data_IF_187931718266
#
_entry.id   IF_187931718266
#
_cell.length_a   1.000
_cell.length_b   1.000
_cell.length_c   1.000
_cell.angle_alpha   90.00
_cell.angle_beta   90.00
_cell.angle_gamma   90.00
#
_symmetry.space_group_name_H-M   'P 1'
#
loop_
_entity.id
_entity.type
_entity.pdbx_description
1 polymer ?
#
# COMPACT_ATOMS: atom_id res chain seq x y z
N UNK A 1 -19.76 5.71 -11.51
CA UNK A 1 -19.58 4.45 -10.05
C UNK A 1 -18.33 4.11 -9.74
N UNK A 2 -17.58 3.15 -11.19
CA UNK A 2 -16.35 2.61 -11.23
C UNK A 2 -14.98 3.85 -11.18
N UNK A 3 -15.18 5.03 -11.43
CA UNK A 3 -13.89 6.12 -11.43
C UNK A 3 -13.42 6.53 -9.75
N UNK A 4 -14.80 6.75 -8.93
CA UNK A 4 -15.09 6.54 -7.17
C UNK A 4 -14.06 5.79 -6.64
N UNK A 5 -14.42 4.18 -6.81
CA UNK A 5 -14.14 3.06 -6.45
C UNK A 5 -12.64 2.79 -6.84
N UNK A 6 -12.57 2.88 -8.33
CA UNK A 6 -10.33 2.95 -8.30
C UNK A 6 -9.68 4.13 -7.62
N UNK A 7 -10.12 5.07 -7.20
CA UNK A 7 -10.00 6.15 -6.14
C UNK A 7 -9.52 6.07 -4.90
N UNK A 8 -11.11 5.23 -4.16
CA UNK A 8 -10.81 4.86 -2.83
C UNK A 8 -10.27 3.59 -3.11
N UNK A 9 -9.57 2.43 -3.57
CA UNK A 9 -9.11 1.55 -3.87
C UNK A 9 -7.55 2.20 -4.00
N UNK A 10 -7.61 2.42 -5.04
CA UNK A 10 -6.27 2.96 -4.74
C UNK A 10 -5.42 3.64 -4.04
N UNK A 11 -6.39 4.45 -3.41
CA UNK A 11 -5.56 5.29 -1.91
C UNK A 11 -5.18 4.41 -1.17
N UNK A 12 -6.12 3.33 -0.89
CA UNK A 12 -6.36 2.52 0.22
C UNK A 12 -4.71 1.27 0.03
N UNK A 13 -4.78 1.06 -0.91
CA UNK A 13 -3.56 0.05 -1.52
C UNK A 13 -2.39 0.81 -1.35
N UNK A 14 -2.23 2.66 -1.78
CA UNK A 14 -1.14 3.37 -1.58
C UNK A 14 -0.75 3.59 0.11
N UNK A 15 -1.79 3.44 0.50
CA UNK A 15 -1.95 3.71 2.21
C UNK A 15 -0.85 2.81 2.88
N UNK A 16 -1.72 1.55 2.61
CA UNK A 16 -0.81 -0.07 3.26
C UNK A 16 1.03 0.04 2.44
N UNK A 17 1.07 0.14 1.40
CA UNK A 17 2.06 0.52 0.65
C UNK A 17 3.09 1.09 1.71
N UNK A 18 2.87 2.53 1.86
CA UNK A 18 3.74 3.32 3.18
C UNK A 18 3.62 2.89 4.26
N UNK A 19 2.79 1.99 4.73
CA UNK A 19 2.56 1.37 5.86
C UNK A 19 3.92 0.27 6.15
N UNK A 20 4.13 -0.28 5.35
CA UNK A 20 5.11 -1.58 5.14
C UNK A 20 6.25 -0.88 4.71
N UNK A 21 6.42 0.13 3.83
CA UNK A 21 7.89 0.54 3.17
C UNK A 21 8.32 1.51 3.77
N UNK A 22 7.62 2.36 4.51
CA UNK A 22 8.32 3.53 5.48
C UNK A 22 7.76 3.65 6.75
N UNK A 23 7.08 2.89 7.41
CA UNK A 23 6.87 3.03 8.89
C UNK A 23 7.85 2.49 10.06
N UNK A 24 7.88 3.12 10.78
CA UNK A 24 9.06 2.68 12.01
C UNK A 24 8.99 1.17 12.34
N UNK A 25 10.11 0.01 12.52
CA UNK A 25 9.75 -1.26 12.66
C UNK A 25 9.07 -1.18 14.10
N UNK A 26 8.84 -0.22 15.16
CA UNK A 26 8.46 -0.62 16.88
C UNK A 26 6.78 -0.12 15.27
N UNK A 27 6.15 0.23 15.30
CA UNK A 27 5.29 0.40 14.40
C UNK A 27 4.35 -0.62 14.06
N UNK A 28 4.96 -1.35 12.80
CA UNK A 28 4.92 -2.60 12.60
C UNK A 28 4.99 -3.66 13.13
N UNK A 29 5.39 -3.79 14.55
CA UNK A 29 5.65 -4.97 15.34
C UNK A 29 4.18 -4.61 16.41
N UNK A 30 3.70 -3.49 16.80
CA UNK A 30 2.89 -2.71 17.84
C UNK A 30 1.43 -3.13 17.02
N UNK A 31 1.37 -2.86 15.67
CA UNK A 31 0.47 -3.07 14.53
C UNK A 31 -0.39 -4.40 14.77
N UNK A 32 0.30 -5.11 14.84
CA UNK A 32 -0.09 -6.75 14.63
C UNK A 32 -0.12 -6.99 12.92
N UNK A 33 0.05 -6.00 12.18
CA UNK A 33 -0.54 -5.97 10.60
C UNK A 33 1.01 -6.44 9.98
N UNK A 34 2.15 -6.61 10.53
CA UNK A 34 3.10 -7.00 9.92
C UNK A 34 3.65 -8.64 9.47
N UNK A 35 2.05 -9.47 9.95
CA UNK A 35 1.81 -10.50 9.34
C UNK A 35 3.27 -11.68 9.88
N UNK A 36 4.10 -11.35 10.87
CA UNK A 36 5.24 -12.07 10.56
C UNK A 36 6.33 -11.92 9.51
N UNK A 37 6.23 -10.79 8.92
CA UNK A 37 6.97 -11.01 7.57
C UNK A 37 8.48 -10.00 8.00
N UNK A 38 9.49 -11.14 7.48
CA UNK A 38 10.71 -10.43 7.55
C UNK A 38 10.86 -9.23 6.68
N UNK A 39 11.77 -8.24 7.64
CA UNK A 39 11.89 -6.84 7.75
C UNK A 39 12.29 -6.31 5.57
N UNK A 40 12.95 -7.62 5.20
CA UNK A 40 13.06 -7.43 3.37
C UNK A 40 11.79 -7.91 2.88
N UNK A 41 11.22 -8.73 3.18
CA UNK A 41 9.75 -9.35 2.71
C UNK A 41 8.63 -8.02 2.37
N UNK A 42 8.54 -7.58 4.08
CA UNK A 42 8.11 -6.82 3.98
C UNK A 42 7.69 -5.28 3.41
N UNK A 43 8.84 -4.85 3.36
CA UNK A 43 9.75 -3.64 2.49
C UNK A 43 8.96 -3.69 1.10
N UNK A 44 9.79 -4.91 0.58
CA UNK A 44 9.25 -5.04 -0.83
C UNK A 44 8.24 -5.00 -1.32
N UNK A 45 7.23 -5.85 -0.16
CA UNK A 45 5.48 -6.00 -0.44
C UNK A 45 4.97 -4.33 -0.43
N UNK A 46 5.80 -3.40 0.68
CA UNK A 46 5.65 -1.99 0.62
C UNK A 46 5.66 -1.61 -0.66
N UNK A 47 6.83 -1.75 -1.12
CA UNK A 47 6.91 -1.19 -2.65
C UNK A 47 6.44 -1.37 -3.45
N UNK A 48 6.04 -2.71 -3.99
CA UNK A 48 4.94 -3.44 -4.65
C UNK A 48 3.74 -2.87 -4.73
N UNK A 49 3.20 -2.30 -3.88
CA UNK A 49 1.69 -1.81 -3.51
C UNK A 49 1.37 -0.41 -4.00
N UNK A 50 2.57 -0.15 -3.24
CA UNK A 50 2.99 1.47 -3.58
C UNK A 50 2.63 1.76 -5.27
N UNK A 51 3.48 0.87 -6.05
CA UNK A 51 3.08 0.92 -7.48
C UNK A 51 1.96 0.22 -8.21
N UNK A 52 1.57 -0.27 -7.84
CA UNK A 52 0.17 -1.12 -7.73
C UNK A 52 -1.16 0.47 -7.30
N UNK A 53 -0.73 0.57 -6.38
CA UNK A 53 -1.97 2.03 -5.86
C UNK A 53 -1.85 3.06 -6.81
N UNK A 54 -0.49 3.98 -7.14
CA UNK A 54 -0.07 4.62 -8.60
C UNK A 54 -0.89 4.08 -9.49
N UNK A 55 -0.47 3.08 -10.02
CA UNK A 55 -1.00 2.36 -11.47
C UNK A 55 -2.82 2.41 -11.22
N UNK A 56 -3.52 2.36 -10.36
CA UNK A 56 -4.71 2.20 -9.89
C UNK A 56 -5.47 3.47 -10.23
N UNK A 57 -4.45 4.34 -9.10
CA UNK A 57 -5.04 5.88 -9.59
C UNK A 57 -5.07 6.75 -10.82
N UNK A 58 -3.68 6.06 -11.73
CA UNK A 58 -3.60 6.81 -13.07
C UNK A 58 -4.46 6.33 -13.71
N UNK A 59 -4.59 4.68 -13.91
CA UNK A 59 -6.40 4.24 -14.31
C UNK A 59 -7.53 4.39 -14.14
N UNK A 60 -7.71 5.41 -13.10
CA UNK A 60 -8.61 5.65 -12.75
C UNK A 60 -8.92 7.09 -13.13
N UNK A 61 -7.92 7.85 -13.53
CA UNK A 61 -8.10 9.30 -13.25
C UNK A 61 -7.92 9.30 -15.25
N UNK A 62 -7.80 8.54 -16.50
CA UNK A 62 -8.26 8.78 -17.63
C UNK A 62 -9.13 7.97 -17.99
N UNK A 63 -10.47 8.91 -17.71
CA UNK A 63 -12.22 8.68 -18.08
C UNK A 63 -12.52 9.94 -18.02
#
# INVERSE_FOLDING_TARGET
MAKTVNLVIGIIVLLIGVFYALMPHSVHVASGIGFGLSHGVHVVLGLILLIVGIVILLLGRKK
#
